data_IF_104285459926
#
_entry.id   IF_104285459926
#
_cell.length_a   1.000
_cell.length_b   1.000
_cell.length_c   1.000
_cell.angle_alpha   90.00
_cell.angle_beta   90.00
_cell.angle_gamma   90.00
#
_symmetry.space_group_name_H-M   'P 1'
#
loop_
_entity.id
_entity.type
_entity.pdbx_description
1 polymer ?
#
# COMPACT_ATOMS: atom_id res chain seq x y z
N UNK A 1 -28.48 54.43 -15.68
CA UNK A 1 -27.13 54.62 -15.95
C UNK A 1 -26.35 54.06 -14.82
N UNK A 2 -25.47 53.49 -14.31
CA UNK A 2 -24.31 53.48 -13.78
C UNK A 2 -24.22 51.49 -13.35
N UNK A 3 -23.31 50.99 -14.48
CA UNK A 3 -23.19 49.82 -13.94
C UNK A 3 -21.76 49.82 -12.60
N UNK A 4 -21.96 48.61 -11.70
CA UNK A 4 -20.65 48.51 -10.85
C UNK A 4 -20.16 47.41 -12.02
N UNK A 5 -18.49 47.44 -12.24
CA UNK A 5 -17.42 46.72 -12.15
C UNK A 5 -17.18 45.34 -11.47
N UNK A 6 -17.48 44.51 -11.62
CA UNK A 6 -16.89 43.11 -11.48
C UNK A 6 -15.41 43.22 -11.26
N UNK A 7 -14.66 42.89 -10.27
CA UNK A 7 -13.13 42.90 -9.87
C UNK A 7 -13.23 41.47 -9.97
N UNK A 8 -12.32 41.06 -10.88
CA UNK A 8 -11.70 39.80 -11.00
C UNK A 8 -10.81 39.06 -9.51
N UNK A 9 -11.27 38.31 -9.13
CA UNK A 9 -9.76 37.56 -8.10
C UNK A 9 -9.31 36.60 -8.79
N UNK A 10 -7.83 37.38 -8.92
CA UNK A 10 -6.64 36.65 -9.17
C UNK A 10 -6.63 35.06 -7.87
N UNK A 11 -5.94 34.30 -8.17
CA UNK A 11 -5.80 33.31 -7.62
C UNK A 11 -4.56 33.32 -6.77
N UNK A 12 -4.17 33.56 -5.38
CA UNK A 12 -3.74 33.72 -4.34
C UNK A 12 -1.93 32.20 -4.93
N UNK A 13 -0.91 32.74 -4.99
CA UNK A 13 -0.06 31.72 -5.45
C UNK A 13 0.29 30.76 -4.70
N UNK A 14 0.49 29.33 -4.58
CA UNK A 14 0.97 28.41 -3.75
C UNK A 14 1.67 28.54 -3.39
N UNK A 15 2.24 28.95 -1.76
CA UNK A 15 3.44 28.91 -0.63
C UNK A 15 4.12 27.80 -1.34
N UNK A 16 4.18 26.50 -1.81
CA UNK A 16 5.11 25.65 -2.13
C UNK A 16 6.03 26.05 -2.76
N UNK A 17 5.53 26.82 -3.97
CA UNK A 17 6.37 27.13 -4.64
C UNK A 17 7.59 28.49 -4.16
N UNK A 18 7.13 28.65 -3.40
CA UNK A 18 8.46 30.02 -2.68
C UNK A 18 9.10 29.12 -1.43
N UNK A 19 8.60 28.19 -1.13
CA UNK A 19 9.86 27.26 -0.25
C UNK A 19 10.96 26.80 -1.23
N UNK A 20 10.63 26.25 -2.07
CA UNK A 20 11.85 25.45 -3.08
C UNK A 20 12.03 27.08 -3.96
N UNK A 21 11.89 27.62 -4.33
CA UNK A 21 12.38 28.63 -4.85
C UNK A 21 13.26 29.32 -4.40
N UNK A 22 13.15 29.14 -3.07
CA UNK A 22 14.20 29.68 -1.73
C UNK A 22 15.25 29.01 -1.37
N UNK A 23 15.05 27.67 -1.79
CA UNK A 23 16.35 26.80 -1.64
C UNK A 23 17.07 26.38 -2.37
N UNK A 24 16.31 26.84 -4.39
CA UNK A 24 16.82 26.82 -5.39
C UNK A 24 17.69 27.87 -5.38
N UNK A 25 17.38 29.09 -4.81
CA UNK A 25 18.45 30.28 -5.15
C UNK A 25 19.35 30.26 -3.96
N UNK A 26 18.93 29.55 -2.83
CA UNK A 26 20.37 29.42 -1.66
C UNK A 26 21.62 28.42 -2.29
N UNK A 27 21.06 27.37 -3.11
CA UNK A 27 22.30 26.22 -3.97
C UNK A 27 22.36 27.12 -4.94
N UNK A 28 21.88 28.09 -5.91
CA UNK A 28 22.93 28.41 -6.82
C UNK A 28 23.78 29.72 -6.42
N UNK A 29 23.69 30.15 -5.45
CA UNK A 29 24.65 30.82 -4.44
C UNK A 29 26.37 30.13 -4.02
N UNK A 30 25.78 28.87 -3.98
CA UNK A 30 27.32 27.97 -3.63
C UNK A 30 27.97 27.28 -4.27
N UNK A 31 27.34 26.88 -5.57
CA UNK A 31 28.33 26.41 -6.87
C UNK A 31 27.99 27.01 -8.07
N UNK A 32 28.98 27.98 -9.05
CA UNK A 32 28.71 28.64 -9.76
C UNK A 32 28.82 27.55 -11.33
N UNK A 33 28.88 26.31 -11.04
CA UNK A 33 30.14 25.91 -12.25
C UNK A 33 29.36 24.21 -12.51
N UNK A 34 27.38 24.55 -12.76
CA UNK A 34 27.00 23.47 -13.81
C UNK A 34 25.96 23.60 -14.86
N UNK A 35 26.63 24.34 -15.81
CA UNK A 35 25.73 25.08 -17.01
C UNK A 35 26.09 23.92 -18.09
N UNK A 36 25.12 23.24 -18.81
CA UNK A 36 25.36 22.17 -19.77
C UNK A 36 23.84 22.29 -21.04
N UNK A 37 23.62 22.70 -21.98
CA UNK A 37 22.76 22.62 -22.10
C UNK A 37 22.53 21.73 -23.11
N UNK A 38 21.10 21.00 -23.21
CA UNK A 38 20.48 19.92 -24.28
C UNK A 38 19.64 20.02 -24.81
N UNK A 39 19.59 20.20 -25.71
CA UNK A 39 18.50 20.83 -26.70
C UNK A 39 18.42 19.76 -27.66
N UNK A 40 16.76 18.70 -27.88
CA UNK A 40 16.62 17.48 -28.31
C UNK A 40 15.45 17.89 -28.60
N UNK A 41 15.56 18.10 -30.11
CA UNK A 41 14.00 17.58 -30.55
C UNK A 41 13.82 16.34 -31.44
N UNK A 42 12.86 15.94 -31.45
CA UNK A 42 12.67 14.93 -31.63
C UNK A 42 10.89 15.46 -33.06
N UNK A 43 11.35 14.88 -33.72
CA UNK A 43 10.05 15.10 -34.71
C UNK A 43 9.07 13.52 -35.28
N UNK A 44 8.08 13.20 -34.75
CA UNK A 44 7.47 11.86 -34.84
C UNK A 44 6.40 12.64 -36.09
N UNK A 45 6.73 11.46 -37.05
CA UNK A 45 5.56 11.76 -38.38
C UNK A 45 4.64 10.29 -37.85
N UNK A 46 3.41 11.15 -37.86
CA UNK A 46 2.18 9.98 -38.04
C UNK A 46 2.05 8.91 -39.01
N UNK A 47 2.08 7.74 -39.15
CA UNK A 47 1.15 6.42 -39.94
C UNK A 47 0.25 6.17 -38.63
N UNK A 48 -0.55 5.96 -39.81
CA UNK A 48 -2.08 5.75 -39.12
C UNK A 48 -2.11 3.93 -39.34
N UNK A 49 -2.64 3.34 -38.35
CA UNK A 49 -3.21 1.86 -38.29
C UNK A 49 -4.49 1.73 -37.33
N UNK A 50 -5.29 1.24 -38.78
CA UNK A 50 -7.12 0.99 -38.17
C UNK A 50 -6.86 -0.48 -37.61
N UNK A 51 -7.59 -0.40 -36.35
CA UNK A 51 -8.30 -1.93 -36.35
C UNK A 51 -9.61 -1.71 -36.17
N UNK A 52 -9.91 -2.73 -36.74
CA UNK A 52 -11.22 -3.06 -37.22
C UNK A 52 -11.93 -3.32 -35.73
N UNK A 53 -13.04 -2.89 -35.20
CA UNK A 53 -13.80 -3.49 -34.02
C UNK A 53 -15.04 -4.72 -34.69
N UNK A 54 -14.72 -5.78 -34.36
CA UNK A 54 -16.15 -7.20 -33.92
C UNK A 54 -17.03 -6.77 -33.10
N UNK A 55 -17.76 -7.37 -32.73
CA UNK A 55 -19.03 -7.33 -32.36
C UNK A 55 -19.01 -7.91 -31.01
N UNK A 56 -19.60 -7.70 -29.85
CA UNK A 56 -19.64 -8.67 -28.91
C UNK A 56 -20.62 -9.74 -28.96
N UNK A 57 -20.87 -10.71 -28.79
CA UNK A 57 -21.71 -11.32 -28.38
C UNK A 57 -21.46 -13.30 -28.02
N UNK A 58 -22.14 -14.03 -27.05
CA UNK A 58 -21.93 -15.02 -26.77
C UNK A 58 -20.85 -15.13 -25.37
N UNK A 59 -20.91 -15.11 -24.11
CA UNK A 59 -21.02 -16.02 -22.87
C UNK A 59 -22.29 -15.90 -22.34
N UNK A 60 -22.68 -17.47 -21.91
CA UNK A 60 -23.67 -17.56 -21.63
C UNK A 60 -24.23 -17.07 -20.09
N UNK A 61 -25.01 -16.46 -19.98
CA UNK A 61 -25.23 -16.39 -17.96
C UNK A 61 -26.36 -17.24 -17.92
N UNK A 62 -25.68 -17.84 -16.85
CA UNK A 62 -26.30 -18.22 -15.91
C UNK A 62 -27.61 -17.64 -14.82
N UNK A 63 -28.46 -18.25 -15.05
CA UNK A 63 -30.35 -17.12 -14.58
C UNK A 63 -30.10 -18.56 -13.39
N UNK A 64 -29.87 -17.31 -11.73
CA UNK A 64 -30.17 -18.10 -10.62
C UNK A 64 -32.12 -17.47 -10.00
N UNK A 65 -32.78 -18.30 -10.54
CA UNK A 65 -34.20 -17.69 -10.14
C UNK A 65 -34.16 -17.49 -8.78
N UNK A 66 -34.81 -16.00 -8.37
CA UNK A 66 -35.52 -15.87 -7.43
C UNK A 66 -36.31 -14.52 -7.93
N UNK A 67 -37.44 -15.20 -7.17
CA UNK A 67 -39.21 -14.34 -7.38
C UNK A 67 -38.95 -13.36 -7.90
N UNK A 68 -40.12 -12.98 -8.83
CA UNK A 68 -40.57 -11.29 -9.01
C UNK A 68 -40.70 -10.50 -8.27
N UNK A 69 -40.19 -9.61 -8.73
CA UNK A 69 -40.71 -8.09 -8.20
C UNK A 69 -39.68 -7.45 -9.18
N UNK A 70 -40.25 -6.72 -10.18
CA UNK A 70 -39.48 -5.53 -10.92
C UNK A 70 -38.47 -4.29 -10.06
N UNK A 71 -37.22 -4.38 -10.15
CA UNK A 71 -36.52 -3.06 -9.65
C UNK A 71 -36.77 -2.22 -10.58
N UNK A 72 -37.13 -1.08 -9.63
CA UNK A 72 -36.67 0.27 -10.46
C UNK A 72 -35.34 0.99 -10.51
N UNK A 73 -34.37 1.05 -11.59
CA UNK A 73 -33.49 1.58 -11.07
C UNK A 73 -33.36 2.64 -9.98
N UNK A 74 -32.67 1.68 -8.84
CA UNK A 74 -32.20 2.70 -7.82
C UNK A 74 -30.82 3.00 -8.40
N UNK A 75 -29.90 3.98 -8.53
CA UNK A 75 -28.19 4.41 -9.18
C UNK A 75 -27.79 4.12 -7.39
N UNK A 76 -27.68 3.05 -7.12
CA UNK A 76 -26.50 3.37 -6.18
C UNK A 76 -25.70 4.38 -6.06
N UNK A 77 -26.05 5.21 -4.83
CA UNK A 77 -24.62 6.29 -4.92
C UNK A 77 -23.88 5.35 -4.06
N UNK A 78 -22.55 4.96 -5.11
CA UNK A 78 -21.73 4.48 -4.54
C UNK A 78 -21.12 5.57 -3.55
N UNK A 79 -21.11 5.08 -1.81
CA UNK A 79 -20.48 5.87 -0.76
C UNK A 79 -19.00 5.82 -1.41
N UNK A 80 -18.62 6.96 -1.65
CA UNK A 80 -17.20 7.26 -1.62
C UNK A 80 -16.47 7.15 -0.46
N UNK A 81 -15.10 6.29 -0.67
CA UNK A 81 -14.50 5.97 0.23
C UNK A 81 -13.14 7.28 0.35
N UNK A 82 -13.52 7.66 1.31
CA UNK A 82 -12.91 8.58 1.87
C UNK A 82 -12.16 8.66 3.20
N UNK A 83 -10.34 9.09 2.83
CA UNK A 83 -9.91 8.86 4.51
C UNK A 83 -10.28 10.13 5.17
N UNK A 84 -10.64 10.25 6.31
CA UNK A 84 -10.82 11.45 6.80
C UNK A 84 -10.09 12.43 7.62
N UNK A 85 -8.85 11.30 7.97
CA UNK A 85 -7.82 11.97 8.19
C UNK A 85 -6.42 11.29 7.82
N UNK A 86 -5.33 11.68 8.58
CA UNK A 86 -4.31 11.21 7.91
C UNK A 86 -3.64 9.72 8.69
N UNK A 87 -4.20 8.91 8.04
CA UNK A 87 -3.56 7.00 8.75
C UNK A 87 -2.76 6.89 9.21
N UNK A 88 -2.68 5.62 10.10
CA UNK A 88 -1.37 5.05 10.17
C UNK A 88 -1.89 3.57 10.11
N UNK A 89 -1.10 2.54 9.75
CA UNK A 89 -1.39 0.98 9.24
C UNK A 89 -0.23 0.33 9.61
N UNK A 90 -0.37 -0.77 10.60
CA UNK A 90 0.83 -1.35 11.28
C UNK A 90 0.81 -2.22 10.19
N UNK A 91 2.11 -2.26 9.52
CA UNK A 91 2.61 -3.49 8.45
C UNK A 91 3.25 -5.08 8.88
N UNK A 92 2.24 -6.02 8.41
CA UNK A 92 2.06 -7.04 8.78
C UNK A 92 2.27 -7.07 10.25
N UNK A 93 0.52 -6.43 10.89
CA UNK A 93 0.59 -5.99 12.20
C UNK A 93 1.36 -5.18 13.17
N UNK A 94 2.80 -5.88 13.46
CA UNK A 94 3.42 -4.80 14.83
C UNK A 94 4.58 -4.60 13.78
N UNK A 95 4.78 -4.41 12.59
CA UNK A 95 5.72 -4.23 11.89
C UNK A 95 6.44 -5.54 10.81
N UNK A 96 7.08 -5.69 9.87
CA UNK A 96 7.93 -6.63 9.15
C UNK A 96 9.09 -7.37 10.58
N UNK A 97 9.69 -8.55 10.02
CA UNK A 97 10.64 -8.83 10.75
C UNK A 97 11.68 -9.03 9.78
N UNK A 98 12.97 -8.85 9.95
CA UNK A 98 14.44 -8.48 9.60
C UNK A 98 15.11 -9.02 11.08
N UNK A 99 15.28 -10.56 10.37
CA UNK A 99 16.19 -11.32 11.32
C UNK A 99 17.57 -11.12 11.67
N UNK A 100 18.10 -10.35 10.82
CA UNK A 100 19.65 -9.93 10.84
C UNK A 100 19.78 -8.19 10.81
N UNK A 101 18.78 -7.73 11.88
CA UNK A 101 18.97 -6.19 11.81
C UNK A 101 19.60 -6.17 13.06
N UNK A 102 20.32 -5.01 13.69
CA UNK A 102 20.72 -4.81 14.95
C UNK A 102 19.93 -3.74 15.65
N UNK A 103 18.28 -3.55 15.11
CA UNK A 103 16.93 -3.27 16.03
C UNK A 103 16.03 -4.16 16.29
N UNK A 104 16.32 -4.10 17.76
CA UNK A 104 15.12 -5.29 18.42
C UNK A 104 13.74 -5.56 17.72
N UNK A 105 13.44 -4.08 17.82
CA UNK A 105 11.88 -4.03 17.23
C UNK A 105 11.82 -5.02 16.22
N UNK A 106 12.77 -5.42 15.10
CA UNK A 106 12.26 -6.10 13.83
C UNK A 106 12.36 -7.23 14.38
N UNK A 107 12.61 -7.95 15.43
CA UNK A 107 12.46 -9.18 16.35
C UNK A 107 11.78 -9.49 17.27
N UNK A 108 10.93 -8.17 17.65
CA UNK A 108 10.16 -8.76 18.81
C UNK A 108 8.84 -9.62 18.74
N UNK A 109 8.37 -9.21 17.78
CA UNK A 109 7.04 -10.31 17.38
C UNK A 109 7.13 -10.29 16.38
N UNK A 110 6.78 -11.82 15.91
CA UNK A 110 6.24 -12.63 14.72
C UNK A 110 5.41 -11.87 13.89
N UNK A 111 5.60 -11.48 12.33
CA UNK A 111 5.13 -10.32 11.85
C UNK A 111 3.57 -11.44 11.08
N UNK A 112 3.00 -10.99 11.07
CA UNK A 112 1.41 -12.14 10.06
C UNK A 112 0.94 -13.06 10.62
N UNK A 113 0.72 -12.58 11.86
CA UNK A 113 0.51 -13.76 13.07
C UNK A 113 -0.66 -12.69 14.24
N UNK A 114 -1.47 -13.41 14.44
CA UNK A 114 -1.97 -13.24 15.48
C UNK A 114 -1.62 -12.45 16.67
N UNK A 115 -1.06 -13.12 17.15
CA UNK A 115 -0.26 -11.95 18.33
C UNK A 115 0.24 -10.71 17.82
N UNK A 116 0.63 -10.51 16.76
CA UNK A 116 1.26 -9.38 16.28
C UNK A 116 0.51 -8.26 16.05
N UNK A 117 -1.06 -8.85 15.10
CA UNK A 117 -2.47 -8.11 15.15
C UNK A 117 -3.02 -7.49 16.78
N UNK A 118 -2.81 -8.43 17.81
CA UNK A 118 -3.10 -8.14 18.85
C UNK A 118 -2.44 -7.16 19.54
N UNK A 119 -0.81 -7.26 19.63
CA UNK A 119 -0.20 -6.44 19.59
C UNK A 119 -0.35 -4.90 19.19
N UNK A 120 -0.40 -4.34 18.09
CA UNK A 120 -1.63 -3.59 17.11
C UNK A 120 -2.22 -3.04 17.27
N UNK A 121 -3.57 -3.97 17.86
CA UNK A 121 -4.71 -3.34 18.04
C UNK A 121 -4.66 -2.66 19.55
N UNK A 122 -3.42 -2.99 20.61
CA UNK A 122 -3.32 -2.17 21.71
C UNK A 122 -2.69 -0.51 21.29
N UNK A 123 -2.65 0.00 20.45
CA UNK A 123 -2.16 1.53 19.45
C UNK A 123 -3.55 2.05 18.92
N UNK A 124 -3.10 2.99 19.13
CA UNK A 124 -3.97 4.25 18.43
C UNK A 124 -4.28 4.02 16.09
N UNK A 125 -4.11 2.75 15.76
CA UNK A 125 -4.19 2.50 14.17
C UNK A 125 -5.57 2.55 13.94
N UNK A 126 -5.70 3.19 12.48
CA UNK A 126 -6.66 2.99 11.87
C UNK A 126 -7.11 1.12 10.89
N UNK A 127 -5.69 0.86 10.68
CA UNK A 127 -5.96 -0.64 10.18
C UNK A 127 -4.29 -1.20 10.79
N UNK A 128 -4.50 -2.54 10.75
CA UNK A 128 -3.20 -3.12 10.20
C UNK A 128 -3.17 -3.65 8.32
N UNK A 129 -2.73 -3.99 7.96
CA UNK A 129 -1.89 -5.02 6.82
C UNK A 129 -1.71 -5.81 6.98
N UNK A 130 -1.83 -7.29 6.05
CA UNK A 130 -1.62 -8.13 6.26
C UNK A 130 -1.85 -9.18 4.48
N UNK A 131 -0.35 -9.83 4.65
CA UNK A 131 -0.22 -10.89 3.00
C UNK A 131 -1.65 -11.93 3.39
N UNK A 132 -2.05 -12.00 2.30
CA UNK A 132 -3.00 -13.40 2.14
C UNK A 132 -2.87 -13.94 0.43
N UNK A 133 -2.63 -15.15 0.73
CA UNK A 133 -2.11 -15.85 -0.03
C UNK A 133 -3.31 -17.40 0.08
N UNK A 134 -3.53 -18.11 -1.36
CA UNK A 134 -4.10 -19.09 -1.11
C UNK A 134 -3.79 -20.62 -1.10
N UNK A 135 -3.68 -21.21 -0.69
CA UNK A 135 -3.47 -22.61 -0.02
C UNK A 135 -4.03 -23.67 -1.51
N UNK A 136 -3.64 -24.87 -1.82
CA UNK A 136 -3.86 -25.94 -2.87
C UNK A 136 -5.42 -26.20 -2.84
N UNK A 137 -5.26 -26.41 -1.41
CA UNK A 137 -7.24 -26.79 -0.97
C UNK A 137 -7.89 -25.88 -0.78
N UNK A 138 -7.60 -24.70 -1.03
CA UNK A 138 -8.20 -23.05 -0.92
C UNK A 138 -8.54 -22.56 -0.01
N UNK A 139 -7.30 -22.45 0.79
CA UNK A 139 -7.56 -21.77 1.92
C UNK A 139 -7.10 -20.54 2.36
N UNK A 140 -7.14 -19.44 2.62
CA UNK A 140 -6.86 -18.24 2.74
C UNK A 140 -5.73 -18.57 4.02
N UNK A 141 -4.80 -17.95 3.69
CA UNK A 141 -4.05 -18.43 4.89
C UNK A 141 -2.90 -16.98 4.76
N UNK A 142 -2.39 -16.71 6.26
CA UNK A 142 -1.14 -15.21 6.11
C UNK A 142 -0.19 -15.45 5.99
N UNK A 143 0.50 -14.79 4.95
CA UNK A 143 1.85 -15.01 4.65
C UNK A 143 2.36 -13.90 3.55
N UNK A 144 3.38 -13.55 4.06
CA UNK A 144 4.25 -12.51 2.93
C UNK A 144 4.79 -13.07 1.44
N UNK A 145 6.47 -14.33 1.93
CA UNK A 145 6.64 -14.67 1.32
C UNK A 145 6.10 -16.15 0.44
N UNK A 146 6.55 -15.60 -0.87
CA UNK A 146 5.65 -16.96 -1.69
C UNK A 146 6.64 -18.68 -1.54
N UNK A 147 7.57 -18.62 -0.60
CA UNK A 147 8.00 -19.60 -0.43
C UNK A 147 8.27 -20.07 0.99
N UNK A 148 7.73 -20.89 1.69
CA UNK A 148 7.75 -21.33 3.13
C UNK A 148 8.91 -22.00 3.15
N UNK A 149 10.25 -21.92 4.23
CA UNK A 149 11.21 -22.87 4.26
C UNK A 149 10.91 -23.70 5.93
N UNK A 150 11.30 -25.08 5.78
CA UNK A 150 10.95 -25.75 7.13
C UNK A 150 11.77 -26.39 7.17
N UNK A 151 12.56 -26.42 8.46
CA UNK A 151 13.54 -27.63 9.24
C UNK A 151 13.00 -28.75 9.76
N UNK A 152 12.83 -30.33 9.51
CA UNK A 152 12.19 -31.40 10.31
C UNK A 152 13.89 -32.19 10.55
N UNK A 153 14.04 -32.77 11.36
CA UNK A 153 14.93 -33.99 11.67
C UNK A 153 16.05 -33.51 11.26
N UNK A 154 16.69 -32.15 10.98
CA UNK A 154 18.14 -31.64 10.00
C UNK A 154 18.01 -31.70 8.46
N UNK A 155 16.39 -32.04 7.95
CA UNK A 155 16.76 -31.94 6.55
C UNK A 155 15.43 -30.91 6.63
N UNK A 156 15.85 -29.56 5.33
CA UNK A 156 15.14 -28.81 5.09
C UNK A 156 14.07 -28.89 3.71
N UNK A 157 13.04 -28.25 3.67
CA UNK A 157 11.99 -28.62 2.79
C UNK A 157 11.82 -27.16 2.47
N UNK A 158 11.27 -26.77 1.59
CA UNK A 158 11.24 -25.48 1.16
C UNK A 158 9.94 -25.43 -0.23
N UNK A 159 8.76 -25.10 -0.59
CA UNK A 159 7.96 -25.05 -1.04
C UNK A 159 7.02 -23.81 -1.38
N UNK A 160 6.27 -23.80 -2.49
CA UNK A 160 5.48 -22.46 -2.39
C UNK A 160 4.03 -22.65 -2.03
N UNK A 161 3.75 -21.98 -0.59
CA UNK A 161 2.61 -21.72 -0.31
C UNK A 161 1.53 -21.92 -0.86
N UNK A 162 1.21 -21.60 -2.39
CA UNK A 162 0.40 -22.05 -2.88
C UNK A 162 -0.30 -23.46 -3.38
N UNK A 163 0.99 -24.25 -3.58
CA UNK A 163 1.38 -25.54 -3.43
C UNK A 163 1.12 -26.74 -2.39
N UNK A 164 1.12 -25.84 -1.16
CA UNK A 164 0.96 -26.27 -0.08
C UNK A 164 -1.20 -26.77 0.47
N UNK A 165 -1.10 -27.90 1.17
CA UNK A 165 -2.24 -27.71 2.01
C UNK A 165 -2.25 -27.10 3.07
N UNK A 166 -3.73 -26.56 3.38
CA UNK A 166 -3.77 -25.29 4.96
C UNK A 166 -2.64 -26.49 6.05
N UNK A 167 -3.15 -27.64 6.00
CA UNK A 167 -2.37 -28.75 6.88
C UNK A 167 -0.84 -28.61 7.34
N UNK A 168 -0.38 -28.68 5.52
CA UNK A 168 1.21 -28.55 5.64
C UNK A 168 1.48 -27.23 5.97
N UNK A 169 0.72 -26.21 5.27
CA UNK A 169 1.42 -24.99 5.52
C UNK A 169 1.23 -24.50 7.44
N UNK A 170 0.11 -25.20 8.03
CA UNK A 170 0.36 -24.61 9.39
C UNK A 170 0.98 -25.73 9.85
N UNK A 171 1.82 -27.07 9.73
CA UNK A 171 2.76 -27.69 10.26
C UNK A 171 4.12 -26.99 10.54
N UNK A 172 4.42 -25.94 9.99
CA UNK A 172 5.06 -24.95 9.98
C UNK A 172 5.53 -23.81 11.60
N UNK A 173 6.61 -23.78 11.88
CA UNK A 173 6.33 -22.53 13.46
C UNK A 173 5.87 -23.37 14.76
N UNK A 174 5.69 -22.77 15.68
CA UNK A 174 5.13 -23.15 16.82
C UNK A 174 3.83 -23.75 16.66
N UNK A 175 3.60 -24.35 16.73
CA UNK A 175 2.29 -25.18 17.31
C UNK A 175 1.37 -25.41 18.79
N UNK A 176 0.69 -25.44 18.43
CA UNK A 176 -0.55 -25.52 20.25
C UNK A 176 -0.27 -26.88 20.83
N UNK A 177 -0.41 -28.20 20.33
CA UNK A 177 -0.28 -28.87 20.81
C UNK A 177 1.08 -30.29 20.66
N UNK A 178 1.64 -29.67 20.06
CA UNK A 178 2.81 -30.15 19.53
C UNK A 178 4.06 -29.56 19.00
N UNK A 179 5.49 -30.09 19.17
CA UNK A 179 6.61 -29.54 18.47
C UNK A 179 6.55 -29.29 16.32
N UNK A 180 5.55 -28.22 16.06
CA UNK A 180 6.10 -27.49 14.31
C UNK A 180 7.42 -28.08 13.76
N UNK A 181 7.49 -27.65 12.48
CA UNK A 181 8.59 -27.71 11.63
C UNK A 181 9.06 -26.39 11.91
N UNK A 182 10.14 -26.41 12.28
CA UNK A 182 11.58 -25.44 12.39
C UNK A 182 11.19 -24.45 11.63
N UNK A 183 10.61 -22.82 11.55
CA UNK A 183 10.33 -21.95 10.37
C UNK A 183 11.85 -21.72 9.99
N UNK A 184 12.23 -20.97 8.62
CA UNK A 184 13.34 -20.58 8.25
C UNK A 184 12.87 -19.55 7.30
N UNK A 185 14.02 -18.10 7.33
CA UNK A 185 13.63 -17.26 6.46
C UNK A 185 14.69 -17.52 5.66
N UNK A 186 15.00 -17.37 4.27
CA UNK A 186 15.42 -16.94 3.17
C UNK A 186 15.93 -15.53 3.17
N UNK A 187 17.26 -15.25 3.54
CA UNK A 187 17.63 -13.77 2.97
C UNK A 187 17.74 -13.32 2.02
N UNK A 188 18.59 -11.82 2.12
CA UNK A 188 18.36 -11.51 0.46
C UNK A 188 19.97 -11.81 -0.19
N UNK A 189 20.86 -12.40 1.07
CA UNK A 189 22.17 -12.99 0.69
C UNK A 189 21.93 -14.09 0.15
N UNK A 190 20.25 -15.01 0.15
CA UNK A 190 20.15 -16.25 -0.22
C UNK A 190 20.14 -17.38 1.19
N UNK A 191 20.65 -16.93 2.25
CA UNK A 191 21.02 -18.01 3.31
C UNK A 191 19.69 -18.46 3.83
N UNK A 192 19.30 -19.23 4.30
CA UNK A 192 18.61 -19.76 5.27
C UNK A 192 18.83 -19.64 6.52
N UNK A 193 18.30 -18.93 7.93
CA UNK A 193 18.23 -18.40 8.66
C UNK A 193 16.85 -19.27 9.52
N UNK A 194 17.19 -19.47 10.93
CA UNK A 194 16.15 -19.40 11.52
C UNK A 194 14.99 -18.16 12.09
N UNK A 195 14.00 -18.46 11.92
CA UNK A 195 12.98 -17.19 12.27
C UNK A 195 12.52 -17.53 13.57
N UNK A 196 13.68 -16.91 13.96
CA UNK A 196 13.50 -16.74 15.68
C UNK A 196 13.20 -15.14 16.17
N UNK A 197 12.10 -14.58 17.00
CA UNK A 197 11.76 -13.66 17.17
C UNK A 197 11.82 -14.27 18.73
N UNK A 198 11.16 -12.84 19.91
CA UNK A 198 11.05 -12.87 21.03
C UNK A 198 9.64 -13.31 21.65
N UNK A 199 8.58 -12.87 20.57
CA UNK A 199 7.07 -13.42 20.78
C UNK A 199 6.81 -14.05 19.58
N UNK A 200 6.69 -15.59 19.35
CA UNK A 200 6.38 -16.44 18.27
C UNK A 200 5.28 -17.02 18.53
N UNK A 201 4.85 -16.97 17.55
CA UNK A 201 3.43 -17.85 17.18
C UNK A 201 2.83 -18.76 15.87
N UNK A 202 1.77 -19.34 15.95
CA UNK A 202 1.70 -20.36 15.25
C UNK A 202 1.50 -19.22 13.63
N UNK A 203 1.67 -19.70 12.62
CA UNK A 203 0.82 -19.43 11.39
C UNK A 203 -0.86 -19.44 11.23
N UNK A 204 -1.32 -18.36 10.55
CA UNK A 204 -2.93 -18.05 10.77
C UNK A 204 -3.30 -18.62 9.47
N UNK A 205 -4.54 -18.34 9.30
CA UNK A 205 -5.16 -18.69 8.24
C UNK A 205 -6.12 -16.90 8.60
N UNK A 206 -6.93 -16.21 7.12
CA UNK A 206 -7.50 -15.28 7.33
C UNK A 206 -8.87 -15.01 7.90
N UNK A 207 -9.45 -16.23 7.99
CA UNK A 207 -10.40 -16.63 8.99
C UNK A 207 -10.25 -16.61 10.48
N UNK A 208 -9.44 -16.85 11.07
CA UNK A 208 -8.75 -16.73 11.79
C UNK A 208 -8.56 -15.45 12.23
N UNK A 209 -7.90 -14.70 11.82
CA UNK A 209 -7.32 -13.13 11.96
C UNK A 209 -8.99 -12.14 12.30
N UNK A 210 -9.88 -13.05 11.43
CA UNK A 210 -10.91 -11.76 11.53
C UNK A 210 -12.10 -12.48 12.74
N UNK A 211 -11.80 -13.68 13.60
CA UNK A 211 -12.22 -14.35 14.80
C UNK A 211 -11.07 -13.55 16.21
N UNK A 212 -10.09 -13.37 15.60
CA UNK A 212 -9.24 -13.38 17.24
C UNK A 212 -8.45 -12.21 17.11
N UNK A 213 -9.13 -11.01 16.06
CA UNK A 213 -8.41 -9.35 16.17
C UNK A 213 -9.21 -8.52 16.46
N UNK A 214 -9.40 -7.50 17.19
CA UNK A 214 -10.63 -6.84 17.56
C UNK A 214 -10.90 -6.19 16.47
N UNK A 215 -12.52 -6.30 16.57
CA UNK A 215 -13.35 -6.07 15.46
C UNK A 215 -13.44 -4.52 14.67
N UNK A 216 -12.69 -3.72 16.04
CA UNK A 216 -13.28 -2.15 15.26
C UNK A 216 -11.81 -2.00 14.67
N UNK A 217 -10.91 -2.69 14.35
CA UNK A 217 -9.59 -2.46 13.71
C UNK A 217 -9.68 -2.44 12.17
N UNK A 218 -9.27 -2.09 11.68
CA UNK A 218 -9.21 -1.93 9.86
C UNK A 218 -8.23 -2.55 9.37
N UNK A 219 -8.90 -3.69 8.71
CA UNK A 219 -7.94 -4.47 7.73
C UNK A 219 -7.65 -3.83 6.38
N UNK A 220 -6.37 -3.81 5.78
CA UNK A 220 -5.73 -3.94 4.65
C UNK A 220 -5.66 -5.11 4.39
N UNK A 221 -6.05 -6.15 3.41
CA UNK A 221 -5.78 -7.17 2.69
C UNK A 221 -4.81 -7.09 2.13
N UNK A 222 -3.85 -7.42 1.49
CA UNK A 222 -2.76 -7.46 0.70
C UNK A 222 -3.13 -8.84 0.07
N UNK A 223 -3.23 -9.06 -1.29
CA UNK A 223 -3.87 -9.88 -2.64
C UNK A 223 -2.24 -10.73 -3.20
N UNK A 224 -1.52 -11.11 -1.96
CA UNK A 224 -0.44 -11.68 -2.57
C UNK A 224 -0.54 -12.71 -3.63
N UNK A 225 0.29 -12.35 -4.84
CA UNK A 225 1.23 -13.28 -5.96
C UNK A 225 2.64 -13.03 -5.91
N UNK A 226 2.67 -14.01 -6.97
CA UNK A 226 4.42 -13.98 -7.77
C UNK A 226 4.38 -12.80 -8.73
N UNK A 227 5.43 -12.33 -8.41
CA UNK A 227 5.35 -11.85 -9.56
C UNK A 227 6.00 -11.77 -10.85
N UNK A 228 6.83 -12.76 -10.73
CA UNK A 228 7.51 -13.56 -12.02
C UNK A 228 6.42 -14.38 -12.41
N UNK A 229 5.21 -15.11 -11.95
CA UNK A 229 4.04 -15.37 -12.59
C UNK A 229 3.11 -14.59 -13.70
N UNK A 230 2.92 -15.58 -14.63
CA UNK A 230 1.94 -14.59 -15.61
C UNK A 230 0.49 -15.60 -15.22
N UNK A 231 -0.64 -15.01 -14.95
CA UNK A 231 -1.51 -15.90 -14.53
C UNK A 231 -2.57 -15.59 -15.07
N UNK A 232 -3.49 -17.00 -15.80
CA UNK A 232 -4.10 -16.60 -15.81
C UNK A 232 -5.32 -16.37 -15.30
N UNK A 233 -6.59 -15.46 -15.65
CA UNK A 233 -7.72 -15.05 -15.24
C UNK A 233 -8.63 -16.09 -14.28
N UNK A 234 -8.83 -16.78 -15.01
CA UNK A 234 -9.96 -18.09 -14.59
C UNK A 234 -8.91 -18.18 -12.55
N UNK A 235 -7.39 -18.95 -12.82
CA UNK A 235 -7.04 -19.33 -11.81
C UNK A 235 -7.05 -17.67 -10.30
N UNK A 236 -6.76 -16.35 -11.17
CA UNK A 236 -6.71 -15.42 -10.70
C UNK A 236 -8.67 -15.12 -9.36
N UNK A 237 -9.26 -15.50 -10.65
CA UNK A 237 -10.90 -15.47 -10.07
C UNK A 237 -11.06 -16.48 -9.32
N UNK A 238 -10.43 -17.75 -9.16
CA UNK A 238 -10.50 -18.91 -8.12
C UNK A 238 -10.00 -18.43 -6.40
N UNK A 239 -8.85 -17.94 -6.92
CA UNK A 239 -7.85 -17.13 -5.60
C UNK A 239 -8.95 -16.58 -5.25
N UNK A 240 -9.61 -15.46 -5.57
CA UNK A 240 -9.85 -14.32 -5.23
C UNK A 240 -11.55 -14.75 -4.66
N UNK A 241 -12.44 -15.42 -5.29
CA UNK A 241 -13.41 -16.07 -4.68
C UNK A 241 -13.52 -16.83 -3.38
N UNK A 242 -12.25 -17.56 -3.18
CA UNK A 242 -12.17 -18.43 -1.92
C UNK A 242 -11.60 -17.13 -0.83
N UNK A 243 -10.67 -16.07 -1.44
CA UNK A 243 -10.74 -15.27 0.08
C UNK A 243 -11.67 -14.03 0.04
N UNK A 244 -12.52 -13.69 -0.83
CA UNK A 244 -13.80 -13.15 -1.04
C UNK A 244 -14.65 -13.94 -0.06
N UNK A 245 -15.23 -15.34 0.06
CA UNK A 245 -15.43 -15.56 0.24
C UNK A 245 -15.52 -16.01 2.01
N UNK A 246 -14.42 -15.73 2.16
CA UNK A 246 -14.03 -15.65 4.36
C UNK A 246 -14.11 -14.25 4.42
N UNK A 247 -14.27 -13.38 3.18
CA UNK A 247 -14.47 -11.94 4.13
C UNK A 247 -15.65 -11.44 4.25
N UNK A 248 -16.52 -12.09 3.25
CA UNK A 248 -17.72 -11.85 3.50
C UNK A 248 -18.90 -12.48 4.39
N UNK A 249 -18.19 -13.67 4.68
CA UNK A 249 -18.81 -14.63 5.86
C UNK A 249 -18.26 -13.89 7.45
N UNK A 250 -17.10 -13.06 7.24
CA UNK A 250 -16.66 -12.81 9.00
C UNK A 250 -16.22 -11.62 8.64
N UNK A 251 -16.16 -10.43 7.40
CA UNK A 251 -15.97 -9.07 8.00
C UNK A 251 -16.84 -8.55 8.70
N UNK A 252 -18.07 -8.69 8.39
CA UNK A 252 -19.13 -7.62 9.17
C UNK A 252 -19.11 -6.42 8.84
N UNK A 253 -19.03 -5.53 9.84
CA UNK A 253 -19.25 -4.09 9.44
C UNK A 253 -17.66 -3.81 10.15
N UNK A 254 -16.56 -4.92 9.93
CA UNK A 254 -15.25 -4.32 10.07
C UNK A 254 -14.85 -3.28 8.65
N UNK A 255 -13.88 -2.04 9.07
CA UNK A 255 -13.48 -1.38 7.88
C UNK A 255 -12.34 -2.18 7.02
N UNK A 256 -12.40 -2.37 5.54
CA UNK A 256 -11.52 -3.23 4.78
C UNK A 256 -11.31 -2.94 3.68
N UNK A 257 -9.95 -2.96 3.60
CA UNK A 257 -9.40 -2.08 2.33
C UNK A 257 -8.56 -3.70 1.29
N UNK A 258 -8.78 -3.93 -0.32
CA UNK A 258 -7.85 -4.60 -0.61
C UNK A 258 -6.58 -3.85 -1.35
N UNK A 259 -5.73 -4.84 -1.11
CA UNK A 259 -4.81 -3.77 -2.06
C UNK A 259 -4.29 -5.07 -2.69
N UNK A 260 -3.42 -4.54 -3.81
CA UNK A 260 -2.39 -6.02 -4.48
C UNK A 260 -0.95 -4.90 -5.60
N UNK A 261 -0.34 -5.40 -5.77
CA UNK A 261 0.56 -5.20 -6.74
C UNK A 261 0.82 -5.95 -8.14
N UNK A 262 -0.61 -6.74 -8.13
CA UNK A 262 -0.78 -7.80 -9.42
C UNK A 262 -2.27 -6.83 -10.11
N UNK A 263 -2.32 -5.96 -11.37
CA UNK A 263 -3.11 -4.97 -12.30
C UNK A 263 -4.60 -6.13 -12.59
N UNK A 264 -3.93 -7.12 -13.37
CA UNK A 264 -5.06 -8.07 -13.63
C UNK A 264 -5.68 -8.36 -11.68
N UNK A 265 -5.25 -8.70 -11.15
CA UNK A 265 -5.95 -9.02 -9.94
C UNK A 265 -6.87 -7.90 -9.16
N UNK A 266 -6.35 -6.66 -9.20
CA UNK A 266 -6.61 -5.41 -8.77
C UNK A 266 -8.07 -5.49 -9.38
N UNK A 267 -8.17 -5.52 -10.98
CA UNK A 267 -9.62 -5.20 -11.71
C UNK A 267 -10.09 -6.45 -11.30
N UNK A 268 -10.04 -7.74 -11.38
CA UNK A 268 -10.49 -8.50 -11.04
C UNK A 268 -11.37 -8.28 -9.36
N UNK A 269 -10.52 -8.01 -8.63
CA UNK A 269 -11.62 -8.04 -7.31
C UNK A 269 -12.46 -6.65 -7.52
N UNK A 270 -11.62 -5.57 -7.98
CA UNK A 270 -13.33 -4.44 -7.99
C UNK A 270 -14.03 -4.80 -8.73
N UNK A 271 -14.24 -5.99 -10.03
CA UNK A 271 -15.70 -6.33 -10.97
C UNK A 271 -16.31 -7.47 -9.62
N UNK A 272 -15.25 -7.79 -9.03
CA UNK A 272 -16.19 -9.03 -8.52
C UNK A 272 -16.98 -8.66 -7.00
N UNK A 273 -16.05 -7.57 -6.65
CA UNK A 273 -17.32 -7.02 -5.54
C UNK A 273 -17.12 -4.93 -5.58
N UNK A 274 -18.53 -5.09 -4.80
CA UNK A 274 -18.44 -3.31 -4.69
C UNK A 274 -18.40 -2.33 -3.17
N UNK A 275 -18.37 -3.59 -2.74
CA UNK A 275 -18.42 -3.07 -0.83
C UNK A 275 -17.24 -3.03 -0.39
N UNK A 276 -16.20 -3.02 -0.68
CA UNK A 276 -14.64 -2.54 -0.12
C UNK A 276 -14.16 -1.81 -1.29
N UNK A 277 -13.01 -0.92 -0.72
CA UNK A 277 -12.22 -0.15 -1.93
C UNK A 277 -11.29 -1.14 -2.13
N UNK A 278 -10.52 -0.78 -3.28
CA UNK A 278 -9.69 -1.85 -4.11
C UNK A 278 -8.20 -0.52 -4.35
N UNK A 279 -7.14 -0.77 -3.56
CA UNK A 279 -5.86 -0.20 -4.12
C UNK A 279 -5.00 -0.48 -4.87
N UNK A 280 -4.16 -0.13 -5.46
CA UNK A 280 -3.30 -0.48 -6.62
C UNK A 280 -1.92 -0.02 -5.74
N UNK A 281 -0.75 -1.66 -5.59
CA UNK A 281 0.73 -1.31 -4.58
C UNK A 281 1.27 -1.13 -5.79
N UNK A 282 2.18 -0.36 -5.80
CA UNK A 282 3.35 -0.14 -6.97
C UNK A 282 4.79 0.41 -5.98
N UNK A 283 5.58 0.27 -6.71
CA UNK A 283 6.91 0.33 -5.96
C UNK A 283 7.11 2.04 -6.99
N UNK A 284 6.35 2.52 -7.61
CA UNK A 284 6.42 4.20 -7.78
C UNK A 284 7.63 4.55 -8.75
N UNK A 285 8.31 3.33 -9.76
CA UNK A 285 9.40 3.36 -10.32
C UNK A 285 10.67 3.18 -9.58
N UNK A 286 10.53 2.47 -8.17
CA UNK A 286 11.71 2.25 -7.72
C UNK A 286 12.26 0.32 -8.14
N UNK A 287 11.28 0.08 -8.66
CA UNK A 287 11.81 -1.22 -9.17
C UNK A 287 10.75 -1.74 -10.77
N UNK A 288 11.80 -2.29 -11.63
CA UNK A 288 11.16 -2.00 -12.82
C UNK A 288 10.77 -3.97 -13.47
N UNK A 289 9.40 -3.63 -13.68
CA UNK A 289 8.85 -5.30 -13.88
C UNK A 289 8.38 -5.31 -15.60
N UNK A 290 8.48 -6.67 -15.93
CA UNK A 290 7.77 -6.93 -17.35
C UNK A 290 6.66 -6.09 -17.30
N UNK A 291 5.62 -6.40 -16.98
CA UNK A 291 4.07 -5.32 -16.76
C UNK A 291 4.34 -4.11 -16.55
N UNK A 292 4.27 -3.00 -17.23
CA UNK A 292 4.63 -1.71 -17.69
C UNK A 292 4.07 -0.84 -16.72
N UNK A 293 2.62 -1.49 -16.21
CA UNK A 293 1.46 -1.15 -15.77
C UNK A 293 1.90 -0.84 -13.72
N UNK A 294 3.28 -1.25 -13.52
CA UNK A 294 3.74 -1.63 -12.35
C UNK A 294 4.51 -0.54 -12.02
N UNK A 295 5.55 -0.11 -13.09
CA UNK A 295 6.51 0.47 -13.27
C UNK A 295 6.46 2.19 -12.73
N UNK A 296 5.54 2.77 -12.55
CA UNK A 296 5.29 3.97 -12.22
C UNK A 296 4.15 4.56 -11.80
N UNK A 297 4.05 5.99 -10.77
CA UNK A 297 3.17 6.63 -10.23
C UNK A 297 1.82 6.92 -11.56
N UNK A 298 2.23 7.36 -12.41
CA UNK A 298 1.52 7.81 -13.75
C UNK A 298 0.87 6.18 -13.89
N UNK A 299 1.35 5.16 -14.50
CA UNK A 299 1.07 3.74 -14.71
C UNK A 299 -0.21 3.15 -13.70
N UNK A 300 0.34 3.35 -12.19
CA UNK A 300 -0.61 3.17 -11.46
C UNK A 300 -1.96 4.19 -11.19
N UNK A 301 -1.88 5.79 -11.94
CA UNK A 301 -3.02 6.23 -11.74
C UNK A 301 -3.80 5.97 -12.97
N UNK A 302 -3.44 5.30 -14.40
CA UNK A 302 -4.29 5.48 -15.25
C UNK A 302 -4.53 3.63 -14.54
N UNK A 303 -4.06 2.97 -14.52
CA UNK A 303 -4.90 1.51 -14.14
C UNK A 303 -5.99 2.23 -13.18
N UNK A 304 -5.63 2.81 -12.26
CA UNK A 304 -6.79 3.19 -11.17
C UNK A 304 -8.09 4.19 -11.75
N UNK A 305 -7.80 4.98 -12.56
CA UNK A 305 -8.42 5.70 -13.26
C UNK A 305 -9.62 4.69 -14.33
N UNK A 306 -9.05 4.14 -15.20
CA UNK A 306 -9.69 3.48 -16.04
C UNK A 306 -10.57 2.01 -15.78
N UNK A 307 -9.93 2.11 -14.02
CA UNK A 307 -10.80 0.70 -13.91
C UNK A 307 -11.68 0.68 -12.51
N UNK A 308 -11.39 1.95 -12.32
CA UNK A 308 -12.47 2.42 -10.71
C UNK A 308 -11.96 2.21 -9.29
N UNK A 309 -10.54 1.84 -9.25
CA UNK A 309 -9.83 1.69 -8.58
C UNK A 309 -10.07 2.90 -6.91
N UNK A 310 -10.17 2.90 -5.84
CA UNK A 310 -10.15 3.60 -5.14
C UNK A 310 -8.80 4.40 -4.30
N UNK A 311 -7.82 4.14 -4.35
CA UNK A 311 -6.36 4.17 -3.97
C UNK A 311 -5.11 3.80 -4.70
N UNK A 312 -4.26 4.26 -4.64
CA UNK A 312 -2.83 4.06 -4.86
C UNK A 312 -1.84 3.63 -3.42
N UNK A 313 -0.94 2.85 -3.27
CA UNK A 313 -0.39 2.51 -2.22
C UNK A 313 0.97 2.44 -3.04
N UNK A 314 2.16 3.69 -3.08
CA UNK A 314 3.22 3.62 -3.74
C UNK A 314 3.98 3.23 -2.27
N UNK A 315 5.38 3.10 -2.98
CA UNK A 315 6.84 2.54 -2.16
C UNK A 315 7.20 4.64 -2.02
N UNK A 316 7.26 4.93 -0.50
CA UNK A 316 7.85 6.32 -0.41
C UNK A 316 8.72 7.16 -1.14
N UNK A 317 9.84 6.60 -1.27
CA UNK A 317 10.72 6.95 -2.02
C UNK A 317 10.46 7.16 -3.79
N UNK A 318 9.77 6.94 -4.36
CA UNK A 318 8.65 7.11 -5.74
C UNK A 318 7.86 8.22 -5.63
N UNK A 319 7.19 8.48 -4.56
CA UNK A 319 6.67 9.50 -3.98
C UNK A 319 8.08 10.65 -4.01
N UNK A 320 9.03 10.48 -3.39
CA UNK A 320 9.41 11.63 -3.07
C UNK A 320 10.45 11.99 -4.53
N UNK A 321 10.90 10.95 -5.47
CA UNK A 321 11.11 11.21 -6.54
C UNK A 321 10.41 12.18 -7.47
N UNK A 322 9.22 11.97 -7.45
CA UNK A 322 8.13 12.28 -8.18
C UNK A 322 6.91 13.18 -7.40
N UNK A 323 7.55 14.26 -6.61
CA UNK A 323 6.32 15.33 -6.29
C UNK A 323 5.25 15.62 -6.96
N UNK A 324 5.59 16.05 -8.33
CA UNK A 324 4.00 16.14 -9.64
C UNK A 324 3.42 15.25 -9.39
N UNK A 325 3.62 13.99 -9.17
CA UNK A 325 2.46 12.71 -9.29
C UNK A 325 1.59 13.10 -8.29
N UNK A 326 2.07 13.22 -6.95
CA UNK A 326 1.32 13.21 -5.71
C UNK A 326 0.78 14.49 -6.09
N UNK A 327 0.12 15.50 -6.74
CA UNK A 327 0.02 16.45 -7.22
C UNK A 327 -1.12 16.37 -8.17
N UNK A 328 -0.72 15.44 -9.28
CA UNK A 328 -1.69 14.80 -10.51
C UNK A 328 -2.59 13.81 -9.84
N UNK A 329 -2.15 13.11 -8.55
CA UNK A 329 -3.11 12.01 -8.28
C UNK A 329 -4.10 12.69 -7.47
N UNK A 330 -3.79 13.87 -6.53
CA UNK A 330 -4.80 14.31 -5.44
C UNK A 330 -5.60 15.35 -6.72
N UNK A 331 -5.53 15.57 -7.73
CA UNK A 331 -6.28 16.39 -8.52
C UNK A 331 -7.03 15.92 -9.30
N UNK A 332 -6.84 14.42 -9.69
CA UNK A 332 -7.78 13.79 -10.58
C UNK A 332 -9.23 13.53 -9.79
N UNK A 333 -9.77 13.50 -11.05
CA UNK A 333 -11.31 13.61 -10.69
C UNK A 333 -12.23 12.89 -10.37
N UNK A 334 -11.33 11.38 -9.65
CA UNK A 334 -11.61 10.09 -9.23
C UNK A 334 -11.00 10.19 -7.45
N UNK A 335 -10.56 11.33 -7.06
CA UNK A 335 -9.94 12.15 -5.70
C UNK A 335 -9.50 10.20 -5.69
N UNK A 336 -8.77 9.90 -5.77
CA UNK A 336 -7.79 8.50 -4.95
C UNK A 336 -7.17 9.02 -4.14
N UNK A 337 -7.51 7.42 -3.20
CA UNK A 337 -6.60 7.89 -1.77
C UNK A 337 -5.03 7.50 -1.94
N UNK A 338 -4.11 8.23 -1.60
CA UNK A 338 -3.05 7.80 -1.65
C UNK A 338 -2.07 7.68 -0.57
N UNK A 339 -1.61 6.24 -0.42
CA UNK A 339 -0.99 5.48 1.01
C UNK A 339 0.72 5.25 0.42
N UNK A 340 1.60 5.23 1.55
CA UNK A 340 2.72 4.53 1.25
C UNK A 340 2.88 3.36 2.19
N UNK A 341 4.21 2.82 1.51
CA UNK A 341 5.39 2.27 2.22
C UNK A 341 6.73 2.18 2.36
N UNK A 342 6.97 1.50 3.01
CA UNK A 342 8.63 1.38 3.00
C UNK A 342 9.55 2.16 4.28
N UNK A 343 10.60 1.86 3.99
CA UNK A 343 11.27 2.27 5.04
C UNK A 343 11.76 3.72 5.63
N UNK A 344 11.41 4.48 4.91
CA UNK A 344 11.34 5.60 5.07
C UNK A 344 9.96 6.35 6.39
N UNK A 345 8.66 5.50 6.20
CA UNK A 345 7.85 5.78 6.45
C UNK A 345 8.08 5.45 8.29
N UNK A 346 8.91 4.37 8.26
CA UNK A 346 9.92 4.29 9.88
C UNK A 346 10.56 5.82 10.56
N UNK A 347 10.53 6.65 9.95
CA UNK A 347 11.32 7.75 10.10
C UNK A 347 10.05 8.86 9.90
N UNK A 348 10.10 9.79 11.83
CA UNK A 348 9.15 10.26 12.03
C UNK A 348 8.91 11.62 10.96
N UNK A 349 10.27 12.25 10.73
CA UNK A 349 10.20 13.56 10.09
C UNK A 349 10.11 13.04 8.63
N UNK A 350 10.04 12.50 7.98
CA UNK A 350 9.34 12.00 6.36
C UNK A 350 8.33 11.63 6.21
N UNK A 351 7.31 11.04 7.47
CA UNK A 351 6.22 10.74 7.11
C UNK A 351 5.53 12.37 7.94
N UNK A 352 5.96 12.94 8.54
CA UNK A 352 5.72 14.47 8.55
C UNK A 352 5.63 15.32 7.32
N UNK A 353 6.59 14.64 6.41
CA UNK A 353 6.79 15.48 5.50
C UNK A 353 5.61 14.65 3.67
N UNK A 354 5.36 13.42 4.52
CA UNK A 354 4.29 12.84 3.50
C UNK A 354 2.95 13.64 3.70
N UNK A 355 2.59 14.02 5.18
CA UNK A 355 1.48 14.77 5.85
C UNK A 355 1.67 15.87 4.76
N UNK A 356 2.20 16.26 5.10
CA UNK A 356 2.20 18.08 4.17
C UNK A 356 1.95 17.91 2.74
N UNK A 357 2.66 17.00 1.67
CA UNK A 357 2.61 16.17 0.68
C UNK A 357 1.02 16.14 0.03
N UNK A 358 0.56 15.78 1.19
CA UNK A 358 -1.61 15.69 1.32
C UNK A 358 -1.52 13.89 1.21
N UNK A 359 -0.83 12.89 1.39
CA UNK A 359 -0.62 11.77 1.30
C UNK A 359 -1.52 11.28 2.61
N UNK A 360 -2.64 10.68 2.49
CA UNK A 360 -3.69 10.13 3.35
C UNK A 360 -3.40 9.17 4.03
N UNK A 361 -2.11 8.33 4.21
CA UNK A 361 -1.76 7.33 5.10
C UNK A 361 -0.71 6.09 4.89
N UNK A 362 0.23 5.65 5.58
CA UNK A 362 1.45 5.24 5.61
C UNK A 362 1.09 4.04 6.53
N UNK A 363 1.95 3.10 5.64
CA UNK A 363 2.00 1.96 6.54
C UNK A 363 3.20 1.82 7.05
N UNK A 364 3.67 1.41 8.06
CA UNK A 364 5.03 1.61 8.88
C UNK A 364 5.21 0.15 9.84
N UNK A 365 6.37 -0.18 9.82
CA UNK A 365 7.03 -1.19 11.32
C UNK A 365 7.39 -0.72 11.63
N UNK A 366 7.67 0.60 12.32
CA UNK A 366 7.71 1.47 13.54
C UNK A 366 6.49 1.98 14.22
N UNK A 367 5.33 0.58 14.49
CA UNK A 367 3.80 1.04 14.44
C UNK A 367 3.89 2.06 16.00
N UNK A 368 4.17 1.85 16.88
CA UNK A 368 4.21 2.50 18.22
C UNK A 368 4.65 4.19 17.95
N UNK A 369 5.72 4.47 17.01
CA UNK A 369 6.55 5.53 17.42
C UNK A 369 5.79 6.57 16.57
N UNK A 370 5.03 6.13 15.32
CA UNK A 370 4.55 6.42 14.03
C UNK A 370 2.99 7.05 14.76
N UNK A 371 2.31 5.78 15.13
CA UNK A 371 1.15 5.44 15.54
C UNK A 371 0.95 7.29 16.82
N UNK A 372 1.90 7.46 17.56
CA UNK A 372 1.97 8.56 18.43
C UNK A 372 2.39 10.07 17.82
N UNK A 373 2.80 9.70 16.68
CA UNK A 373 3.41 10.90 16.07
C UNK A 373 1.87 11.26 15.25
N UNK A 374 1.54 10.78 14.38
CA UNK A 374 0.14 10.92 13.80
C UNK A 374 -1.08 11.10 14.16
N UNK A 375 -0.97 10.72 15.78
CA UNK A 375 -1.89 11.28 16.95
C UNK A 375 -1.88 12.74 17.09
N UNK A 376 -0.54 13.18 17.64
CA UNK A 376 -0.08 14.53 17.32
C UNK A 376 -0.38 15.56 16.22
N UNK A 377 -0.43 14.87 15.36
CA UNK A 377 -0.16 15.42 13.85
C UNK A 377 -2.02 15.20 13.40
N UNK A 378 -2.81 14.98 14.02
CA UNK A 378 -4.43 14.94 13.26
C UNK A 378 -4.69 15.65 14.69
N UNK A 379 -4.56 15.77 15.79
CA UNK A 379 -4.89 16.59 16.98
C UNK A 379 -4.84 18.07 17.40
N UNK A 380 -3.65 18.01 16.54
CA UNK A 380 -3.54 20.04 16.30
C UNK A 380 -3.95 20.54 14.57
N UNK A 381 -4.82 21.14 14.81
CA UNK A 381 -5.80 21.29 13.67
C UNK A 381 -4.46 22.12 13.02
N UNK A 382 -4.78 21.88 11.73
CA UNK A 382 -3.72 22.91 10.46
C UNK A 382 -3.69 24.08 11.09
N UNK A 383 -4.88 24.87 11.16
CA UNK A 383 -5.01 26.20 11.21
C UNK A 383 -4.55 26.77 12.89
N UNK A 384 -4.10 25.85 13.99
CA UNK A 384 -3.89 26.23 15.18
C UNK A 384 -1.69 26.28 14.59
N UNK A 385 -1.71 25.06 13.66
CA UNK A 385 -0.13 25.11 13.50
C UNK A 385 0.31 26.56 12.81
N UNK A 386 -0.63 26.79 11.43
CA UNK A 386 -0.27 27.97 11.09
C UNK A 386 -0.50 29.13 11.73
N UNK A 387 -1.12 29.61 12.78
CA UNK A 387 -1.77 30.89 13.48
C UNK A 387 -0.45 31.23 14.90
N UNK A 388 0.11 30.23 14.90
CA UNK A 388 1.30 30.33 16.11
C UNK A 388 2.43 30.82 15.32
N UNK A 389 2.45 31.93 15.48
CA UNK A 389 3.52 32.86 15.14
C UNK A 389 4.91 32.71 15.05
N UNK A 390 4.86 30.69 15.68
CA UNK A 390 6.33 30.64 16.43
C UNK A 390 6.27 29.02 15.36
N UNK A 391 5.17 28.66 14.90
CA UNK A 391 5.86 27.50 13.75
C UNK A 391 5.94 27.29 12.61
N UNK A 392 7.39 27.93 12.18
CA UNK A 392 8.50 27.63 11.65
C UNK A 392 8.31 25.81 12.39
N UNK A 393 8.49 24.86 11.64
CA UNK A 393 8.74 23.91 12.27
C UNK A 393 9.81 23.74 12.68
N UNK A 394 10.53 23.84 14.15
CA UNK A 394 11.77 23.79 14.65
C UNK A 394 12.49 22.83 14.49
N UNK A 395 12.59 22.43 12.96
CA UNK A 395 13.54 21.34 13.16
C UNK A 395 14.54 21.58 13.90
N UNK A 396 15.28 20.06 14.56
CA UNK A 396 16.53 20.17 15.49
C UNK A 396 17.40 19.95 14.08
N UNK A 397 18.98 21.19 14.29
CA UNK A 397 19.78 21.04 13.32
C UNK A 397 20.04 19.45 12.75
N UNK A 398 19.36 18.17 13.84
CA UNK A 398 19.70 16.88 13.18
C UNK A 398 18.63 16.83 12.00
N UNK A 399 17.42 17.39 12.38
CA UNK A 399 16.45 16.92 11.28
C UNK A 399 16.63 17.64 9.96
N UNK A 400 16.73 18.98 10.25
CA UNK A 400 17.12 19.87 8.58
C UNK A 400 18.10 19.34 8.38
N UNK A 401 19.73 18.81 8.94
CA UNK A 401 20.51 17.63 8.14
C UNK A 401 20.32 17.03 7.41
N UNK A 402 19.30 15.45 8.61
CA UNK A 402 18.63 14.64 8.06
C UNK A 402 17.46 14.89 6.51
N UNK A 403 17.03 15.52 6.50
CA UNK A 403 16.13 16.57 5.55
C UNK A 403 16.69 17.14 4.48
N UNK A 404 17.96 17.55 4.36
CA UNK A 404 18.76 18.06 3.39
C UNK A 404 19.92 17.20 3.19
N UNK A 405 19.65 15.86 3.69
CA UNK A 405 20.77 14.62 2.98
C UNK A 405 20.00 13.70 2.75
N UNK A 406 18.90 13.48 2.77
CA UNK A 406 17.61 12.81 2.18
C UNK A 406 17.51 13.47 0.58
N UNK A 407 17.49 14.68 0.26
CA UNK A 407 17.56 15.21 -0.94
C UNK A 407 18.56 14.72 -1.83
N UNK A 408 20.18 14.67 -2.06
CA UNK A 408 20.75 13.96 -2.38
C UNK A 408 20.52 12.37 -2.84
N UNK A 409 20.21 11.85 -1.79
CA UNK A 409 20.08 10.26 -1.90
C UNK A 409 18.70 10.03 -2.75
N UNK A 410 18.32 10.65 -2.98
CA UNK A 410 16.66 10.42 -3.88
C UNK A 410 17.33 10.83 -4.73
N UNK A 411 17.61 11.59 -4.89
CA UNK A 411 18.14 12.03 -6.40
C UNK A 411 18.93 10.92 -7.44
N UNK A 412 20.03 10.02 -6.39
CA UNK A 412 20.96 9.12 -6.88
C UNK A 412 20.01 7.52 -6.99
N UNK A 413 19.67 7.44 -8.23
CA UNK A 413 19.62 6.10 -8.92
C UNK A 413 19.47 6.13 -10.38
#
# INVERSE_FOLDING_TARGET
MLIPSLGMAFPTPNPLLYIFSNTSQQLASQFPQLYFPLSFQYSLSLTQMALKLLPVSQIPSLDLCCSSRSPREVEMEQRRFEVAKFAVIGHRGSGMNDLQSLDQRMRAIKENSIVSFKAASNLALDFIEFDVQVTKDNCPVIFHDDHIFCEENGTVFGEKVTELTLSEFLSCGPQRDKKGKTLLRKTEEGKLVKWNVEQDDSLCTLHEAFVNVNPSLGFNIELKFDDYIVYEQGYLVHVLHSILKVVFEHGKNRPIIFSTFQPDAAILVRKLQSTYPVFFLTEGGCELYQDVRRNSLEEALKLCTEHGLQGIVSEVKGIFRNPEAVRKIKECSNKLSLFTYGKLNNVPEAVYMQHLMGIDGVIVDFVKEIAELVLDINGQGMEEMLQAKNFKPQFSQQELSFLLKLIPELIQI
#
